data_IF_687695977355
#
_entry.id   IF_687695977355
#
_cell.length_a   1.000
_cell.length_b   1.000
_cell.length_c   1.000
_cell.angle_alpha   90.00
_cell.angle_beta   90.00
_cell.angle_gamma   90.00
#
_symmetry.space_group_name_H-M   'P 1'
#
loop_
_entity.id
_entity.type
_entity.pdbx_description
1 polymer ?
#
# COMPACT_ATOMS: atom_id res chain seq x y z
N UNK A 1 -0.62 13.39 20.01
CA UNK A 1 0.00 12.31 19.03
C UNK A 1 -0.12 12.32 17.28
N UNK A 2 1.27 12.68 16.69
CA UNK A 2 1.49 12.64 15.60
C UNK A 2 1.43 11.33 14.93
N UNK A 3 0.52 11.80 13.86
CA UNK A 3 0.88 10.47 12.52
C UNK A 3 1.17 10.63 11.11
N UNK A 4 2.12 9.68 10.45
CA UNK A 4 2.73 10.15 9.45
C UNK A 4 2.95 9.25 8.14
N UNK A 5 1.86 8.95 7.48
CA UNK A 5 1.47 7.94 6.36
C UNK A 5 2.46 8.26 5.11
N UNK A 6 3.15 7.60 4.74
CA UNK A 6 4.29 7.57 3.90
C UNK A 6 3.97 6.35 2.84
N UNK A 7 3.88 6.58 1.55
CA UNK A 7 3.67 5.97 0.97
C UNK A 7 4.72 5.74 -0.51
N UNK A 8 4.85 4.27 -0.39
CA UNK A 8 6.63 3.91 -1.18
C UNK A 8 6.25 2.95 -2.86
N UNK A 9 6.75 3.28 -3.44
CA UNK A 9 6.44 2.35 -5.00
C UNK A 9 7.66 2.12 -5.59
N UNK A 10 7.97 1.29 -6.43
CA UNK A 10 9.13 0.96 -7.27
C UNK A 10 9.10 2.80 -8.39
N UNK A 11 10.37 3.11 -8.90
CA UNK A 11 9.95 3.91 -9.84
C UNK A 11 9.83 2.62 -11.35
N UNK A 12 10.63 1.45 -11.50
CA UNK A 12 10.65 0.83 -12.11
C UNK A 12 8.95 -0.18 -12.18
N UNK A 13 8.79 -0.93 -13.39
CA UNK A 13 7.37 -1.81 -13.23
C UNK A 13 7.30 -2.49 -12.01
N UNK A 14 6.46 -3.20 -11.21
CA UNK A 14 6.56 -3.42 -9.81
C UNK A 14 6.22 -5.03 -10.49
N UNK A 15 7.12 -5.92 -10.46
CA UNK A 15 7.11 -7.47 -11.09
C UNK A 15 5.68 -7.97 -10.41
N UNK A 16 5.23 -7.76 -8.80
CA UNK A 16 4.57 -8.28 -8.50
C UNK A 16 2.83 -7.49 -8.86
N UNK A 17 3.21 -6.54 -8.80
CA UNK A 17 1.95 -5.65 -9.63
C UNK A 17 1.55 -6.21 -10.83
N UNK A 18 2.36 -6.31 -11.52
CA UNK A 18 2.37 -6.81 -13.48
C UNK A 18 1.89 -8.33 -12.84
N UNK A 19 2.88 -9.30 -12.63
CA UNK A 19 2.13 -10.82 -12.35
C UNK A 19 0.41 -10.62 -11.86
N UNK A 20 0.40 -10.14 -11.11
CA UNK A 20 -1.03 -10.22 -10.00
C UNK A 20 -1.87 -9.88 -11.25
N UNK A 21 -2.03 -8.56 -11.71
CA UNK A 21 -2.52 -7.74 -13.51
C UNK A 21 -2.70 -9.54 -14.06
N UNK A 22 -2.03 -9.42 -14.73
CA UNK A 22 -1.72 -11.30 -15.76
C UNK A 22 -2.71 -12.39 -14.68
N UNK A 23 -3.06 -12.52 -13.72
CA UNK A 23 -3.32 -13.61 -13.19
C UNK A 23 -4.55 -13.42 -13.30
N UNK A 24 -5.00 -12.10 -12.46
CA UNK A 24 -5.95 -11.70 -12.51
C UNK A 24 -6.88 -11.72 -14.05
N UNK A 25 -6.42 -11.43 -14.48
CA UNK A 25 -6.57 -11.25 -16.05
C UNK A 25 -7.32 -12.66 -16.85
N UNK A 26 -5.68 -12.90 -17.43
CA UNK A 26 -5.60 -14.17 -18.04
C UNK A 26 -6.08 -15.54 -17.42
N UNK A 27 -6.01 -15.83 -16.04
CA UNK A 27 -6.15 -16.72 -15.33
C UNK A 27 -7.96 -17.03 -14.54
N UNK A 28 -8.20 -15.64 -14.46
CA UNK A 28 -9.39 -15.59 -13.73
C UNK A 28 -10.51 -14.80 -14.26
N UNK A 29 -10.30 -14.33 -15.57
CA UNK A 29 -11.48 -13.82 -16.44
C UNK A 29 -11.88 -12.99 -16.26
N UNK A 30 -10.71 -11.79 -15.15
CA UNK A 30 -10.86 -10.44 -14.37
C UNK A 30 -11.04 -9.66 -15.09
N UNK A 31 -11.68 -9.07 -16.99
CA UNK A 31 -11.56 -8.46 -18.17
C UNK A 31 -12.00 -6.62 -17.78
N UNK A 32 -12.63 -6.77 -16.78
CA UNK A 32 -12.58 -5.23 -16.21
C UNK A 32 -11.42 -4.50 -15.60
N UNK A 33 -10.40 -5.28 -15.17
CA UNK A 33 -9.23 -4.69 -14.44
C UNK A 33 -8.26 -4.08 -15.70
N UNK A 34 -8.56 -2.80 -15.81
CA UNK A 34 -7.67 -2.61 -16.69
C UNK A 34 -6.23 -2.02 -16.15
N UNK A 35 -5.78 -1.67 -15.13
CA UNK A 35 -4.29 -1.42 -14.73
C UNK A 35 -5.04 -1.79 -13.03
N UNK A 36 -3.34 -2.28 -12.49
CA UNK A 36 -3.24 -2.63 -11.14
C UNK A 36 -1.65 -2.35 -10.59
N UNK A 37 -1.90 -0.97 -9.91
CA UNK A 37 -0.28 -0.66 -8.82
C UNK A 37 -0.40 -0.85 -7.30
N UNK A 38 0.45 -1.23 -7.45
CA UNK A 38 1.19 -1.28 -6.04
C UNK A 38 1.73 -0.11 -5.11
N UNK A 39 1.49 0.04 -4.01
CA UNK A 39 2.35 0.79 -2.94
C UNK A 39 2.45 0.17 -1.49
N UNK A 40 3.52 0.74 -1.10
CA UNK A 40 3.67 -0.08 0.26
C UNK A 40 3.44 1.30 0.87
N UNK A 41 2.45 0.94 2.37
CA UNK A 41 2.43 1.90 3.50
C UNK A 41 3.08 1.68 4.26
N UNK A 42 4.01 2.65 5.45
CA UNK A 42 4.65 2.58 6.76
C UNK A 42 3.95 3.60 6.90
N UNK A 43 2.99 3.61 7.95
CA UNK A 43 2.36 4.07 9.07
C UNK A 43 3.30 4.67 10.07
N UNK A 44 3.56 6.03 11.01
CA UNK A 44 4.08 6.17 11.87
C UNK A 44 3.33 6.69 12.97
N UNK A 45 3.53 6.75 14.20
CA UNK A 45 2.54 7.13 15.23
C UNK A 45 3.62 7.90 16.17
N UNK A 46 3.34 9.26 16.98
CA UNK A 46 3.91 9.09 18.45
C UNK A 46 4.02 10.47 18.40
N UNK A 47 5.47 11.38 19.40
CA UNK A 47 5.23 12.02 19.81
C UNK A 47 6.36 12.82 18.67
N UNK A 48 6.25 13.60 17.24
CA UNK A 48 7.69 13.99 16.53
C UNK A 48 6.54 15.09 15.49
N UNK A 49 7.35 15.82 15.03
CA UNK A 49 6.79 16.50 13.92
C UNK A 49 7.05 15.61 12.52
N UNK A 50 5.79 15.73 11.67
CA UNK A 50 6.11 15.03 10.37
C UNK A 50 7.22 15.15 9.40
N UNK A 51 6.74 16.25 9.01
CA UNK A 51 7.96 17.00 8.60
C UNK A 51 9.91 16.15 8.43
N UNK A 52 10.03 16.83 9.88
CA UNK A 52 11.38 16.20 10.61
C UNK A 52 11.62 14.68 10.48
N UNK A 53 10.46 14.04 10.79
CA UNK A 53 10.73 12.40 11.35
C UNK A 53 10.84 11.78 9.34
N UNK A 54 10.35 12.50 8.35
CA UNK A 54 10.33 12.25 7.00
C UNK A 54 12.01 12.40 6.72
N UNK A 55 11.88 13.65 7.00
CA UNK A 55 14.02 13.54 6.53
C UNK A 55 14.74 12.95 6.81
N UNK A 56 14.54 12.53 8.86
CA UNK A 56 15.20 11.36 9.42
C UNK A 56 15.60 9.99 8.61
N UNK A 57 13.92 9.78 8.20
CA UNK A 57 13.60 8.15 7.95
C UNK A 57 14.47 7.96 6.00
N UNK A 58 14.13 9.47 5.50
CA UNK A 58 15.02 9.20 4.16
C UNK A 58 16.58 9.61 3.89
N UNK A 59 17.35 10.51 5.04
CA UNK A 59 18.59 10.65 4.99
C UNK A 59 19.25 9.65 5.61
N UNK A 60 19.15 8.90 6.59
CA UNK A 60 19.32 7.77 7.65
C UNK A 60 18.98 6.41 7.15
N UNK A 61 18.36 6.31 6.40
CA UNK A 61 17.93 4.92 6.05
C UNK A 61 17.78 4.60 5.00
N UNK A 62 18.33 3.70 4.03
CA UNK A 62 17.43 3.18 2.64
C UNK A 62 16.37 1.73 3.50
N UNK A 63 16.15 1.57 4.24
CA UNK A 63 15.11 0.35 4.76
C UNK A 63 13.56 0.72 4.63
N UNK A 64 13.27 2.34 4.72
CA UNK A 64 11.57 2.73 4.70
C UNK A 64 11.63 2.92 2.73
N UNK A 65 12.51 4.39 2.50
CA UNK A 65 12.87 4.76 0.92
C UNK A 65 14.13 4.39 0.52
N UNK A 66 14.44 3.69 -0.33
CA UNK A 66 15.83 4.06 -1.42
C UNK A 66 15.82 4.52 -2.28
N UNK A 67 16.57 5.76 -2.51
CA UNK A 67 15.98 6.67 -3.42
C UNK A 67 16.60 6.42 -5.03
N UNK A 68 17.42 5.73 -4.75
CA UNK A 68 17.54 5.06 -6.18
C UNK A 68 16.63 4.16 -6.95
N UNK A 69 15.75 3.47 -6.06
CA UNK A 69 15.01 2.51 -6.46
C UNK A 69 13.35 2.92 -6.55
N UNK A 70 13.11 3.73 -5.27
CA UNK A 70 11.86 3.88 -4.57
C UNK A 70 11.57 5.59 -5.21
N UNK A 71 10.05 5.79 -5.62
CA UNK A 71 9.58 6.80 -5.74
C UNK A 71 8.50 6.50 -4.12
N UNK A 72 8.48 7.88 -3.23
CA UNK A 72 7.90 8.46 -2.42
C UNK A 72 6.93 9.45 -2.11
N UNK A 73 5.75 9.39 -1.30
CA UNK A 73 4.93 10.67 -1.64
C UNK A 73 4.31 10.21 0.08
N UNK A 74 4.56 11.69 0.94
CA UNK A 74 3.83 11.44 1.91
C UNK A 74 2.31 11.77 2.13
N UNK A 75 1.66 11.53 3.19
CA UNK A 75 0.02 11.48 3.04
C UNK A 75 -0.87 12.23 4.26
N UNK A 76 -1.54 12.93 4.56
CA UNK A 76 -1.84 13.42 5.59
C UNK A 76 -3.05 12.49 5.82
N UNK A 77 -3.88 11.77 4.99
CA UNK A 77 -4.39 11.19 5.44
C UNK A 77 -5.05 10.01 3.78
N UNK A 78 -5.50 8.62 4.02
CA UNK A 78 -6.13 7.85 3.14
C UNK A 78 -7.15 7.87 2.83
N UNK A 79 -8.04 8.94 3.25
CA UNK A 79 -9.17 9.04 2.79
C UNK A 79 -9.11 9.87 1.38
N UNK A 80 -9.88 9.59 0.32
CA UNK A 80 -9.98 10.62 -1.08
C UNK A 80 -8.20 10.56 -1.19
N UNK A 81 -7.37 9.48 -1.33
CA UNK A 81 -6.02 9.86 -1.64
C UNK A 81 -6.39 9.64 -3.21
N UNK A 82 -4.91 10.27 -3.62
CA UNK A 82 -5.45 10.70 -5.04
C UNK A 82 -4.59 9.18 -5.73
N UNK A 83 -4.59 8.91 -6.52
CA UNK A 83 -3.73 7.86 -7.16
C UNK A 83 -2.71 7.78 -7.87
N UNK A 84 -1.66 6.94 -7.70
CA UNK A 84 0.14 6.93 -7.97
C UNK A 84 0.12 7.22 -9.44
N UNK A 85 -1.13 7.19 -10.33
CA UNK A 85 -0.34 7.83 -11.47
C UNK A 85 -2.32 7.75 -12.00
N UNK A 86 -2.26 8.46 -13.71
CA UNK A 86 -3.58 8.29 -14.01
C UNK A 86 -3.35 7.03 -15.18
N UNK A 87 -4.71 6.04 -15.36
CA UNK A 87 -4.77 4.74 -15.81
C UNK A 87 -6.07 5.52 -16.10
N UNK A 88 -6.54 4.03 -17.25
CA UNK A 88 -7.80 4.15 -17.60
C UNK A 88 -9.23 3.17 -16.89
N UNK A 89 -9.65 3.81 -16.47
CA UNK A 89 -10.94 3.47 -15.76
C UNK A 89 -10.91 4.10 -14.23
N UNK A 90 -11.87 3.70 -13.67
CA UNK A 90 -12.06 4.46 -12.15
C UNK A 90 -11.10 3.48 -11.07
N UNK A 91 -10.72 4.65 -10.50
CA UNK A 91 -9.11 3.87 -9.41
C UNK A 91 -10.16 3.47 -7.75
N UNK A 92 -9.53 2.30 -7.36
CA UNK A 92 -10.77 2.02 -6.23
C UNK A 92 -9.12 1.19 -5.82
N UNK A 93 -9.60 1.50 -4.39
CA UNK A 93 -7.95 1.46 -4.01
C UNK A 93 -8.57 0.04 -2.63
N UNK A 94 -7.36 -1.02 -2.31
CA UNK A 94 -7.92 -1.96 -1.74
C UNK A 94 -6.28 -1.69 -0.60
N UNK A 95 -6.47 -1.50 0.92
CA UNK A 95 -5.50 -1.54 1.68
C UNK A 95 -5.37 -2.85 2.27
N UNK A 96 -4.65 -3.73 2.34
CA UNK A 96 -4.14 -5.14 2.89
C UNK A 96 -3.32 -4.57 3.78
N UNK A 97 -3.42 -5.66 5.21
CA UNK A 97 -2.70 -5.15 6.38
C UNK A 97 -2.51 -7.35 6.52
N UNK A 98 -1.36 -7.47 7.20
CA UNK A 98 -1.21 -8.64 7.67
C UNK A 98 -2.06 -8.37 9.13
N UNK A 99 -2.62 -9.48 9.57
CA UNK A 99 -3.13 -9.96 11.01
C UNK A 99 -1.83 -9.89 12.11
N UNK A 100 -0.63 -10.28 11.90
CA UNK A 100 0.31 -10.60 12.12
C UNK A 100 1.49 -9.64 11.66
N UNK A 101 1.46 -8.02 11.91
CA UNK A 101 1.99 -7.00 11.45
C UNK A 101 3.89 -7.40 11.89
N UNK A 102 4.62 -8.22 11.70
CA UNK A 102 5.82 -8.61 12.20
C UNK A 102 6.85 -7.48 11.51
N UNK A 103 6.30 -7.01 9.78
CA UNK A 103 7.40 -5.46 9.74
C UNK A 103 7.19 -4.14 10.23
N UNK A 104 6.09 -4.10 10.81
CA UNK A 104 5.43 -2.99 11.31
C UNK A 104 6.59 -3.17 12.49
N UNK A 105 6.44 -3.89 13.45
CA UNK A 105 7.07 -4.16 14.79
C UNK A 105 8.80 -4.19 14.77
N UNK A 106 9.25 -5.02 13.64
CA UNK A 106 10.28 -4.40 13.22
C UNK A 106 11.09 -3.41 12.87
N UNK A 107 10.50 -2.65 12.08
CA UNK A 107 10.47 -1.28 11.56
C UNK A 107 10.33 -0.66 12.99
N UNK A 108 9.50 -0.50 14.14
CA UNK A 108 9.65 -0.10 15.35
C UNK A 108 10.89 -0.04 15.94
N UNK A 109 11.06 -1.30 15.69
CA UNK A 109 12.21 -1.39 16.68
C UNK A 109 13.80 -1.32 16.06
N UNK A 110 13.64 -0.82 14.95
CA UNK A 110 14.87 -0.74 14.08
C UNK A 110 14.55 1.01 14.19
N UNK A 111 13.61 2.18 14.28
CA UNK A 111 13.38 3.49 14.22
C UNK A 111 14.15 3.69 15.75
N UNK A 112 14.04 2.86 17.00
CA UNK A 112 14.25 3.48 18.06
C UNK A 112 15.75 2.35 18.46
N UNK A 113 16.28 1.70 18.03
CA UNK A 113 17.28 1.07 18.46
C UNK A 113 18.60 1.53 17.55
N UNK A 114 18.54 1.41 16.02
CA UNK A 114 19.35 1.84 15.32
C UNK A 114 19.08 3.51 14.94
N UNK A 115 17.89 4.30 14.66
CA UNK A 115 18.36 5.90 13.90
C UNK A 115 17.66 6.13 15.65
N UNK A 116 17.47 5.69 16.87
CA UNK A 116 17.41 6.65 18.33
C UNK A 116 16.11 7.50 18.05
N UNK A 117 15.39 7.33 17.38
CA UNK A 117 14.18 7.94 17.05
C UNK A 117 12.62 7.63 18.06
N UNK A 118 13.12 8.53 19.48
CA UNK A 118 12.27 7.75 20.50
C UNK A 118 10.85 7.95 20.59
N UNK A 119 10.92 9.28 19.93
CA UNK A 119 9.13 9.71 19.69
C UNK A 119 8.31 8.98 19.05
N UNK A 120 9.04 7.56 18.15
CA UNK A 120 8.14 6.90 17.66
C UNK A 120 7.85 6.14 18.56
N UNK A 121 6.52 5.98 18.45
CA UNK A 121 5.83 5.05 19.36
C UNK A 121 5.05 3.18 18.98
N UNK A 122 4.75 3.41 17.31
CA UNK A 122 4.34 2.69 16.64
C UNK A 122 4.71 2.60 15.12
N UNK A 123 4.65 1.65 14.42
CA UNK A 123 4.94 1.88 13.14
C UNK A 123 4.06 0.62 12.33
N UNK A 124 3.51 0.92 11.58
CA UNK A 124 2.49 -0.15 11.09
C UNK A 124 2.74 -0.48 9.11
N UNK A 125 2.80 -1.46 8.34
CA UNK A 125 3.26 -1.94 7.35
C UNK A 125 1.93 -2.58 6.61
N UNK A 126 1.55 -1.94 6.07
CA UNK A 126 0.63 -2.47 4.87
C UNK A 126 0.89 -1.92 3.52
N UNK A 127 0.50 -2.88 2.41
CA UNK A 127 0.05 -2.72 0.97
C UNK A 127 -1.27 -2.12 0.21
N UNK A 128 -1.37 -0.98 -0.31
CA UNK A 128 -2.09 -0.14 -0.86
C UNK A 128 -2.50 -0.94 -2.38
N UNK A 129 -2.92 -1.16 -2.81
CA UNK A 129 -3.05 -1.81 -3.99
C UNK A 129 -4.34 -1.02 -4.16
N UNK A 130 -4.18 -0.39 -5.93
CA UNK A 130 -5.13 0.59 -6.88
C UNK A 130 -5.74 -0.27 -7.82
N UNK A 131 -6.38 -0.71 -7.93
CA UNK A 131 -6.81 -0.86 -9.20
C UNK A 131 -8.04 0.21 -9.80
N UNK A 132 -7.57 0.18 -11.36
CA UNK A 132 -8.58 0.72 -12.06
C UNK A 132 -9.19 0.04 -12.96
N UNK A 133 -10.60 0.18 -12.53
CA UNK A 133 -11.89 -0.92 -13.39
C UNK A 133 -12.53 -0.47 -14.53
N UNK A 134 -12.42 -0.71 -15.67
CA UNK A 134 -13.34 -0.23 -16.91
C UNK A 134 -14.58 -0.62 -16.74
N UNK A 135 -15.60 0.53 -17.67
CA UNK A 135 -16.83 0.19 -17.79
C UNK A 135 -17.94 0.39 -16.53
N UNK A 136 -18.22 -0.75 -16.24
CA UNK A 136 -19.97 -0.13 -15.28
C UNK A 136 -18.96 -0.90 -13.87
N UNK A 137 -18.11 -1.34 -14.04
CA UNK A 137 -17.24 -2.38 -12.92
C UNK A 137 -17.35 -1.03 -11.91
N UNK A 138 -17.49 -1.35 -10.65
CA UNK A 138 -17.25 -0.16 -9.06
C UNK A 138 -16.71 -1.05 -8.19
N UNK A 139 -17.04 -0.59 -7.02
CA UNK A 139 -16.75 -0.38 -5.44
C UNK A 139 -16.96 -1.87 -5.49
N UNK A 140 -17.89 -2.61 -5.75
CA UNK A 140 -19.27 -4.41 -5.25
C UNK A 140 -17.97 -5.12 -6.18
N UNK A 141 -17.36 -4.95 -6.78
CA UNK A 141 -16.48 -5.77 -7.84
C UNK A 141 -15.06 -6.15 -7.10
N UNK A 142 -14.76 -4.99 -6.02
CA UNK A 142 -13.07 -5.61 -5.76
C UNK A 142 -13.10 -6.55 -4.46
N UNK A 143 -14.05 -7.38 -4.21
CA UNK A 143 -14.25 -8.53 -3.44
C UNK A 143 -13.78 -8.95 -4.15
N UNK A 144 -14.14 -9.91 -5.13
CA UNK A 144 -14.03 -10.40 -6.10
C UNK A 144 -12.70 -10.66 -6.88
N UNK A 145 -11.65 -9.22 -6.75
CA UNK A 145 -10.84 -9.39 -7.50
C UNK A 145 -9.50 -9.69 -5.84
N UNK A 146 -9.64 -8.71 -5.22
CA UNK A 146 -9.05 -9.08 -3.99
C UNK A 146 -9.62 -9.80 -2.92
N UNK A 147 -10.10 -10.56 -2.94
CA UNK A 147 -10.55 -11.71 -1.01
C UNK A 147 -10.31 -13.01 -1.96
N UNK A 148 -8.82 -13.52 -1.94
CA UNK A 148 -8.53 -14.64 -2.38
C UNK A 148 -8.90 -15.75 -1.08
N UNK A 149 -10.88 -16.27 -1.23
CA UNK A 149 -11.10 -16.99 -0.69
C UNK A 149 -11.60 -18.21 -1.09
N UNK A 150 -11.62 -18.08 -2.45
CA UNK A 150 -11.64 -19.75 -3.33
C UNK A 150 -10.88 -19.67 -4.19
N UNK A 151 -10.98 -20.73 -5.25
CA UNK A 151 -10.18 -20.74 -5.89
C UNK A 151 -9.73 -20.42 -7.10
N UNK A 152 -10.87 -19.39 -7.63
CA UNK A 152 -11.55 -18.77 -8.92
C UNK A 152 -12.06 -17.21 -7.60
N UNK A 153 -11.44 -16.65 -6.96
CA UNK A 153 -12.20 -15.68 -6.43
C UNK A 153 -10.45 -14.80 -5.89
N UNK A 154 -10.30 -13.90 -5.85
CA UNK A 154 -9.41 -12.81 -6.16
C UNK A 154 -8.16 -13.47 -5.54
N UNK A 155 -7.36 -12.30 -5.63
CA UNK A 155 -5.75 -12.67 -5.38
C UNK A 155 -4.89 -11.94 -4.19
N UNK A 156 -4.85 -10.76 -3.98
CA UNK A 156 -4.37 -9.83 -3.56
C UNK A 156 -4.40 -9.83 -1.80
N UNK A 157 -5.39 -10.14 -0.84
CA UNK A 157 -5.45 -10.71 0.29
C UNK A 157 -5.80 -11.97 0.47
N UNK A 158 -5.02 -12.65 1.21
CA UNK A 158 -5.17 -13.78 1.87
C UNK A 158 -6.12 -13.64 3.14
N UNK A 159 -7.25 -14.18 3.46
CA UNK A 159 -7.90 -14.03 4.75
C UNK A 159 -7.41 -14.97 6.03
N UNK A 160 -6.47 -15.43 5.41
CA UNK A 160 -6.17 -16.42 6.82
C UNK A 160 -5.01 -15.82 7.49
N UNK A 161 -4.37 -14.96 6.39
CA UNK A 161 -3.13 -14.01 7.80
C UNK A 161 -2.91 -12.69 6.82
N UNK A 162 -4.49 -12.08 6.34
CA UNK A 162 -4.29 -10.61 6.02
C UNK A 162 -5.89 -10.26 6.19
N UNK A 163 -6.11 -8.77 6.57
CA UNK A 163 -7.41 -8.46 6.09
C UNK A 163 -6.96 -7.12 5.27
N UNK A 164 -8.49 -6.53 4.46
CA UNK A 164 -7.85 -5.83 3.93
C UNK A 164 -9.16 -4.76 4.13
N UNK A 165 -9.34 -3.74 3.74
CA UNK A 165 -10.09 -2.48 3.42
C UNK A 165 -9.93 -1.88 2.47
N UNK A 166 -11.64 -1.05 1.82
CA UNK A 166 -12.08 -0.86 0.90
C UNK A 166 -11.31 0.91 0.91
N UNK A 167 -10.69 1.51 0.07
CA UNK A 167 -10.33 3.17 0.42
C UNK A 167 -10.70 3.64 -1.09
N UNK A 168 -11.68 5.09 -0.51
CA UNK A 168 -12.06 5.80 -1.68
C UNK A 168 -11.23 6.53 -2.00
N UNK A 169 -10.80 6.30 -3.49
CA UNK A 169 -9.71 7.19 -3.86
C UNK A 169 -10.47 8.51 -4.61
N UNK A 170 -9.45 9.51 -5.27
CA UNK A 170 -9.69 10.66 -5.90
C UNK A 170 -10.30 10.28 -7.17
N UNK A 171 -10.81 10.95 -8.30
CA UNK A 171 -11.02 10.67 -9.28
C UNK A 171 -10.13 11.08 -10.23
#
# INVERSE_FOLDING_TARGET
MAELNLLVRLKTPDTVAVSARLALRELMGHDELAALEREELWRFRGDFEPAELTGELLERSSRFVNPAKHAWRRVASLTGLEPPARREGKPHGALVRKLDDFRGRDALAYCRNNLGLTGVEGVEYAVLWTLWLAGSAGAENLAALVDCRARDAGLLANPHCESWEQLTLAD
#
